data_IF_592317950446
#
_entry.id   IF_592317950446
#
_cell.length_a   1.000
_cell.length_b   1.000
_cell.length_c   1.000
_cell.angle_alpha   90.00
_cell.angle_beta   90.00
_cell.angle_gamma   90.00
#
_symmetry.space_group_name_H-M   'P 1'
#
loop_
_entity.id
_entity.type
_entity.pdbx_description
1 polymer ?
#
# COMPACT_ATOMS: atom_id res chain seq x y z
N UNK A 1 13.24 -0.09 -26.21
CA UNK A 1 13.02 -0.69 -25.07
C UNK A 1 11.69 0.39 -24.51
N UNK A 2 10.95 -1.46 -24.47
CA UNK A 2 9.28 -1.26 -24.26
C UNK A 2 8.83 -0.80 -22.84
N UNK A 3 9.77 0.22 -21.69
CA UNK A 3 9.11 0.96 -20.42
C UNK A 3 8.30 1.71 -20.43
N UNK A 4 7.61 1.15 -19.80
CA UNK A 4 6.62 2.52 -19.32
C UNK A 4 6.61 3.28 -17.86
N UNK A 5 6.23 4.13 -17.61
CA UNK A 5 6.45 4.46 -15.88
C UNK A 5 5.24 3.63 -15.25
N UNK A 6 5.17 4.13 -13.98
CA UNK A 6 4.52 3.19 -13.26
C UNK A 6 2.98 3.40 -13.35
N UNK A 7 2.23 2.92 -13.89
CA UNK A 7 1.04 2.84 -14.46
C UNK A 7 0.10 2.01 -14.52
N UNK A 8 0.64 0.39 -14.66
CA UNK A 8 -0.29 -0.33 -14.91
C UNK A 8 -1.41 -0.79 -13.40
N UNK A 9 -1.18 -0.45 -12.38
CA UNK A 9 -1.88 -0.42 -11.09
C UNK A 9 -3.00 0.70 -10.68
N UNK A 10 -2.51 1.83 -11.95
CA UNK A 10 -3.39 2.88 -11.93
C UNK A 10 -4.34 3.76 -13.01
N UNK A 11 -4.47 2.35 -13.41
CA UNK A 11 -6.01 2.46 -14.63
C UNK A 11 -6.73 3.24 -14.11
N UNK A 12 -7.94 3.45 -14.52
CA UNK A 12 -9.29 4.24 -13.90
C UNK A 12 -10.03 3.68 -13.33
N UNK A 13 -10.15 2.09 -13.72
CA UNK A 13 -10.74 1.07 -13.56
C UNK A 13 -10.10 0.85 -11.87
N UNK A 14 -8.58 0.75 -11.94
CA UNK A 14 -8.20 -0.23 -10.90
C UNK A 14 -8.60 1.00 -9.96
N UNK A 15 -8.59 2.26 -9.83
CA UNK A 15 -8.66 3.69 -9.05
C UNK A 15 -10.02 3.63 -8.22
N UNK A 16 -11.22 3.53 -8.92
CA UNK A 16 -12.47 3.30 -8.03
C UNK A 16 -12.21 2.26 -7.20
N UNK A 17 -11.79 1.12 -7.36
CA UNK A 17 -11.65 -0.11 -6.48
C UNK A 17 -10.73 0.04 -5.38
N UNK A 18 -9.14 0.68 -5.27
CA UNK A 18 -8.47 1.23 -4.57
C UNK A 18 -8.71 2.30 -3.57
N UNK A 19 -9.60 3.37 -4.22
CA UNK A 19 -10.58 4.43 -3.45
C UNK A 19 -11.44 4.07 -2.49
N UNK A 20 -12.18 3.34 -2.90
CA UNK A 20 -13.35 2.15 -2.02
C UNK A 20 -12.64 1.72 -1.31
N UNK A 21 -11.36 0.61 -1.38
CA UNK A 21 -11.06 0.43 -0.03
C UNK A 21 -10.40 0.96 0.85
N UNK A 22 -9.39 2.42 0.08
CA UNK A 22 -9.09 3.15 1.41
C UNK A 22 -10.18 4.28 2.18
N UNK A 23 -11.26 3.99 1.44
CA UNK A 23 -12.39 4.27 2.57
C UNK A 23 -12.86 3.50 3.33
N UNK A 24 -13.10 2.77 2.88
CA UNK A 24 -13.81 1.50 4.03
C UNK A 24 -12.52 0.97 5.23
N UNK A 25 -10.79 1.27 4.71
CA UNK A 25 -10.21 1.19 5.86
C UNK A 25 -10.14 2.33 7.11
N UNK A 26 -10.43 3.20 6.31
CA UNK A 26 -10.90 4.46 7.83
C UNK A 26 -11.88 4.41 8.27
N UNK A 27 -13.12 3.92 8.07
CA UNK A 27 -14.05 3.97 8.11
C UNK A 27 -13.85 2.55 8.88
N UNK A 28 -13.35 1.37 9.20
CA UNK A 28 -12.68 0.71 10.44
C UNK A 28 -12.14 1.34 11.01
N UNK A 29 -10.70 2.36 10.95
CA UNK A 29 -10.29 2.71 12.03
C UNK A 29 -11.21 3.65 12.81
N UNK A 30 -12.06 4.77 11.72
CA UNK A 30 -12.79 6.03 12.85
C UNK A 30 -13.29 5.28 13.64
N UNK A 31 -14.29 4.48 13.38
CA UNK A 31 -15.16 3.30 14.41
C UNK A 31 -14.99 2.35 15.17
N UNK A 32 -13.66 2.00 15.24
CA UNK A 32 -12.65 1.18 16.19
C UNK A 32 -13.06 -0.29 15.66
N UNK A 33 -13.32 -0.37 14.34
CA UNK A 33 -13.72 -1.83 13.82
C UNK A 33 -12.16 -2.64 12.96
N UNK A 34 -12.42 -3.77 13.54
CA UNK A 34 -11.43 -4.64 12.93
C UNK A 34 -11.38 -4.13 11.33
N UNK A 35 -10.21 -4.06 10.95
CA UNK A 35 -9.50 -3.46 9.70
C UNK A 35 -9.55 -5.43 8.94
N UNK A 36 -9.95 -5.48 7.89
CA UNK A 36 -9.84 -7.34 7.40
C UNK A 36 -8.36 -7.50 6.98
N UNK A 37 -8.02 -8.72 7.50
CA UNK A 37 -6.68 -9.31 6.91
C UNK A 37 -6.11 -9.25 6.37
N UNK A 38 -6.67 -9.63 5.29
CA UNK A 38 -6.40 -9.15 3.77
C UNK A 38 -5.78 -8.09 3.77
N UNK A 39 -5.95 -7.12 4.51
CA UNK A 39 -5.39 -5.36 4.34
C UNK A 39 -4.22 -5.38 5.32
N UNK A 40 -4.21 -6.27 5.71
CA UNK A 40 -3.36 -5.86 7.44
C UNK A 40 -1.95 -6.16 6.59
N UNK A 41 -0.69 -5.30 6.84
CA UNK A 41 0.81 -5.59 6.39
C UNK A 41 1.54 -5.83 7.49
N UNK A 42 1.06 -4.66 8.69
CA UNK A 42 1.53 -4.32 9.79
C UNK A 42 0.51 -4.10 11.18
N UNK A 43 0.56 -5.05 12.11
CA UNK A 43 -0.56 -4.23 13.35
C UNK A 43 0.43 -4.87 15.02
N UNK A 44 0.07 -3.83 15.56
CA UNK A 44 0.51 -4.39 16.99
C UNK A 44 2.18 -4.07 17.10
N UNK A 45 2.73 -3.75 16.03
CA UNK A 45 3.96 -4.24 16.27
C UNK A 45 4.90 -4.98 15.47
N UNK A 46 3.43 -6.17 14.81
CA UNK A 46 4.41 -7.13 13.87
C UNK A 46 3.49 -6.88 12.92
N UNK A 47 4.06 -8.49 11.73
CA UNK A 47 3.30 -8.23 10.90
C UNK A 47 2.34 -9.18 10.86
N UNK A 48 1.79 -8.68 10.01
CA UNK A 48 -0.09 -9.57 10.17
C UNK A 48 -0.61 -9.65 9.07
N UNK A 49 -1.73 -10.46 9.05
CA UNK A 49 -2.39 -10.53 7.67
C UNK A 49 -1.75 -10.84 6.59
N UNK A 50 -2.19 -10.25 6.03
CA UNK A 50 -0.90 -10.31 4.16
C UNK A 50 0.42 -10.36 4.97
N UNK A 51 0.64 -9.24 5.10
CA UNK A 51 2.17 -9.46 5.76
C UNK A 51 2.62 -10.25 5.95
N UNK A 52 2.16 -11.25 7.25
CA UNK A 52 2.92 -12.36 7.84
C UNK A 52 2.63 -13.20 6.99
N UNK A 53 2.21 -13.58 5.31
CA UNK A 53 2.50 -14.35 4.36
C UNK A 53 3.67 -14.29 3.16
N UNK A 54 3.64 -12.66 3.09
CA UNK A 54 4.62 -11.99 1.98
C UNK A 54 5.63 -11.40 2.24
N UNK A 55 5.77 -11.18 3.31
CA UNK A 55 7.10 -10.49 3.71
C UNK A 55 7.86 -10.47 4.86
N UNK A 56 9.13 -10.62 5.02
CA UNK A 56 10.31 -10.37 5.77
C UNK A 56 10.04 -8.85 6.53
N UNK A 57 10.20 -9.13 7.85
CA UNK A 57 11.15 -8.10 8.67
C UNK A 57 12.38 -7.36 7.68
N UNK A 58 12.72 -6.16 7.30
CA UNK A 58 13.56 -5.16 7.23
C UNK A 58 13.05 -3.63 6.57
N UNK A 59 14.13 -2.96 6.00
CA UNK A 59 14.31 -2.16 5.44
C UNK A 59 14.46 -2.04 3.82
N UNK A 60 13.75 -1.65 2.93
CA UNK A 60 13.64 -1.40 1.43
C UNK A 60 13.41 0.17 0.99
N UNK A 61 14.19 1.13 1.77
CA UNK A 61 13.70 2.47 1.57
C UNK A 61 14.99 3.25 1.00
N UNK A 62 15.90 2.20 1.14
CA UNK A 62 17.51 3.09 1.05
C UNK A 62 17.61 3.67 -0.20
N UNK A 63 18.30 5.02 -0.55
CA UNK A 63 18.03 5.45 -1.77
C UNK A 63 17.00 6.43 -2.61
N UNK A 64 16.06 6.13 -1.66
CA UNK A 64 14.50 7.43 -1.77
C UNK A 64 14.78 8.41 -2.01
N UNK A 65 15.67 9.09 -1.40
CA UNK A 65 15.86 10.26 -1.40
C UNK A 65 16.58 10.79 -3.07
N UNK A 66 16.73 10.25 -3.39
CA UNK A 66 17.40 10.63 -5.15
C UNK A 66 15.88 10.94 -6.18
N UNK A 67 14.48 10.36 -5.27
CA UNK A 67 13.47 11.00 -6.28
C UNK A 67 13.40 12.37 -6.27
N UNK A 68 13.77 12.92 -5.17
CA UNK A 68 13.72 14.58 -4.54
C UNK A 68 14.23 15.54 -5.72
N UNK A 69 15.36 14.78 -6.87
CA UNK A 69 16.09 15.33 -8.07
C UNK A 69 15.50 15.34 -9.27
N UNK A 70 13.67 14.85 -9.10
CA UNK A 70 12.72 14.74 -10.68
C UNK A 70 12.19 16.66 -10.60
N UNK A 71 12.33 16.77 -11.90
CA UNK A 71 11.64 17.92 -12.31
C UNK A 71 10.58 17.72 -13.47
N UNK A 72 9.32 18.41 -13.03
CA UNK A 72 8.26 17.90 -14.12
C UNK A 72 8.50 18.70 -15.55
#
# INVERSE_FOLDING_TARGET
NGMTPHISGSSLSAQARYAAGTREILECWMEEKPIRDEYLIVESGNLAGTGAHSYSAGNATSGSEEAARFKK
#
